data_IF_901146907795
#
_entry.id   IF_901146907795
#
_cell.length_a   1.000
_cell.length_b   1.000
_cell.length_c   1.000
_cell.angle_alpha   90.00
_cell.angle_beta   90.00
_cell.angle_gamma   90.00
#
_symmetry.space_group_name_H-M   'P 1'
#
loop_
_entity.id
_entity.type
_entity.pdbx_description
1 polymer ?
#
# COMPACT_ATOMS: atom_id res chain seq x y z
N UNK A 1 -8.29 20.35 9.84
CA UNK A 1 -7.52 20.47 8.68
C UNK A 1 -6.83 18.84 8.82
N UNK A 2 -7.39 17.69 8.80
CA UNK A 2 -7.32 16.62 8.66
C UNK A 2 -6.44 15.50 7.90
N UNK A 3 -6.93 15.96 6.79
CA UNK A 3 -7.13 14.97 5.54
C UNK A 3 -5.95 14.49 5.01
N UNK A 4 -4.96 14.95 4.48
CA UNK A 4 -3.63 14.99 4.40
C UNK A 4 -3.03 14.23 4.95
N UNK A 5 -2.71 14.55 6.29
CA UNK A 5 -1.51 14.44 7.26
C UNK A 5 -1.89 13.22 7.84
N UNK A 6 -3.37 13.11 7.90
CA UNK A 6 -3.96 12.01 8.43
C UNK A 6 -3.65 10.58 7.46
N UNK A 7 -4.26 10.93 6.04
CA UNK A 7 -4.01 9.90 5.33
C UNK A 7 -2.31 9.46 4.89
N UNK A 8 -1.42 10.46 4.87
CA UNK A 8 -0.14 9.47 4.97
C UNK A 8 0.21 8.85 5.55
N UNK A 9 -0.19 9.03 7.29
CA UNK A 9 -0.09 8.77 8.72
C UNK A 9 -0.84 7.03 8.42
N UNK A 10 -1.92 6.96 7.83
CA UNK A 10 -2.25 5.96 7.56
C UNK A 10 -1.55 5.13 6.39
N UNK A 11 -0.90 5.48 5.12
CA UNK A 11 -0.22 4.81 4.56
C UNK A 11 0.69 4.42 4.92
N UNK A 12 1.26 5.28 5.68
CA UNK A 12 2.84 4.61 6.64
C UNK A 12 2.28 3.33 7.79
N UNK A 13 0.97 3.66 8.11
CA UNK A 13 0.78 2.59 9.09
C UNK A 13 0.50 1.18 8.45
N UNK A 14 -0.02 1.11 7.69
CA UNK A 14 -0.36 -0.02 5.87
C UNK A 14 1.06 -0.84 5.94
N UNK A 15 1.53 0.18 5.46
CA UNK A 15 3.09 -0.02 4.48
C UNK A 15 3.85 -0.99 5.69
N UNK A 16 3.75 -0.46 7.21
CA UNK A 16 4.87 -0.77 8.00
C UNK A 16 4.09 -2.56 8.85
N UNK A 17 2.75 -2.30 8.27
CA UNK A 17 2.20 -3.64 8.96
C UNK A 17 2.25 -4.71 7.80
N UNK A 18 2.34 -4.45 6.41
CA UNK A 18 2.37 -4.95 5.66
C UNK A 18 3.69 -5.50 4.96
N UNK A 19 4.60 -4.74 5.89
CA UNK A 19 6.54 -5.53 5.70
C UNK A 19 6.35 -6.55 6.58
N UNK A 20 5.60 -5.98 7.84
CA UNK A 20 5.66 -7.06 8.94
C UNK A 20 5.11 -8.23 8.87
N UNK A 21 4.49 -8.11 8.16
CA UNK A 21 3.07 -9.76 7.66
C UNK A 21 4.15 -9.93 6.58
N UNK A 22 4.40 -9.47 5.52
CA UNK A 22 5.65 -10.22 4.53
C UNK A 22 6.72 -10.72 5.49
N UNK A 23 7.54 -9.71 6.43
CA UNK A 23 8.72 -10.47 7.12
C UNK A 23 8.31 -11.82 8.24
N UNK A 24 6.60 -11.86 8.72
CA UNK A 24 6.29 -13.28 9.57
C UNK A 24 6.28 -14.30 8.25
N UNK A 25 5.41 -13.88 7.01
CA UNK A 25 5.34 -14.90 5.92
C UNK A 25 6.61 -15.88 5.73
N UNK A 26 7.69 -15.01 5.26
CA UNK A 26 9.16 -15.41 5.13
C UNK A 26 9.82 -15.73 6.62
N UNK A 27 9.66 -15.69 7.73
CA UNK A 27 9.69 -16.58 8.66
C UNK A 27 9.30 -17.66 8.43
N UNK A 28 8.35 -18.07 8.60
CA UNK A 28 7.11 -19.04 8.65
C UNK A 28 7.45 -20.35 7.44
N UNK A 29 7.52 -20.06 6.43
CA UNK A 29 7.77 -20.48 5.13
C UNK A 29 8.94 -20.53 4.36
N UNK A 30 10.07 -20.11 5.19
CA UNK A 30 11.45 -19.96 4.98
C UNK A 30 11.82 -18.99 3.54
N UNK A 31 13.14 -18.80 3.30
CA UNK A 31 13.83 -18.49 2.01
C UNK A 31 13.10 -19.15 0.79
N UNK A 32 12.08 -20.00 0.22
CA UNK A 32 11.78 -20.30 -0.84
C UNK A 32 10.40 -19.48 -1.51
N UNK A 33 9.82 -18.65 -0.34
CA UNK A 33 9.03 -17.38 -0.41
C UNK A 33 9.61 -16.24 -0.68
N UNK A 34 10.77 -15.89 -0.11
CA UNK A 34 11.42 -14.74 0.40
C UNK A 34 11.83 -13.95 -0.76
N UNK A 35 12.31 -14.28 -2.33
CA UNK A 35 12.11 -13.30 -3.30
C UNK A 35 10.83 -13.11 -3.65
N UNK A 36 9.84 -13.81 -3.79
CA UNK A 36 8.60 -13.28 -3.79
C UNK A 36 7.89 -12.48 -3.22
N UNK A 37 8.06 -12.71 -1.95
CA UNK A 37 7.48 -11.78 -0.59
C UNK A 37 8.11 -10.27 -0.93
N UNK A 38 9.66 -10.22 -1.51
CA UNK A 38 10.70 -9.00 -1.30
C UNK A 38 10.23 -8.27 -3.10
N UNK A 39 10.14 -9.26 -3.87
CA UNK A 39 9.29 -8.77 -4.84
C UNK A 39 8.18 -7.66 -4.74
N UNK A 40 7.28 -9.02 -4.17
CA UNK A 40 5.57 -7.85 -3.95
C UNK A 40 5.90 -6.89 -3.11
N UNK A 41 6.44 -6.71 -2.11
CA UNK A 41 6.96 -5.78 -1.33
C UNK A 41 7.60 -4.82 -2.20
N UNK A 42 8.73 -4.51 -3.04
CA UNK A 42 9.02 -3.57 -3.63
C UNK A 42 7.92 -3.36 -4.79
N UNK A 43 7.16 -4.06 -5.31
CA UNK A 43 5.63 -3.49 -5.82
C UNK A 43 4.81 -3.12 -5.43
N UNK A 44 4.29 -3.03 -4.09
CA UNK A 44 3.47 -2.92 -3.48
C UNK A 44 4.06 -1.41 -3.11
N UNK A 45 5.87 -0.76 -2.65
CA UNK A 45 6.28 0.18 -2.61
C UNK A 45 6.05 1.59 -3.63
N UNK A 46 6.22 0.99 -4.93
CA UNK A 46 6.36 1.86 -5.92
C UNK A 46 4.91 2.40 -6.25
N UNK A 47 3.87 1.39 -5.99
CA UNK A 47 2.57 1.76 -6.11
C UNK A 47 2.21 3.10 -4.80
N UNK A 48 2.77 2.90 -4.00
CA UNK A 48 2.37 3.21 -2.77
C UNK A 48 3.33 4.63 -2.78
N UNK A 49 4.62 4.88 -2.91
CA UNK A 49 5.20 6.17 -3.48
C UNK A 49 4.82 7.02 -4.72
N UNK A 50 4.19 6.77 -5.97
CA UNK A 50 3.32 6.80 -6.86
C UNK A 50 2.20 8.02 -6.35
N UNK A 51 1.25 6.92 -5.31
CA UNK A 51 0.03 7.54 -4.31
C UNK A 51 0.78 8.53 -3.88
N UNK A 52 1.64 8.52 -2.91
CA UNK A 52 2.50 9.67 -1.90
C UNK A 52 2.54 11.15 -2.76
N UNK A 53 3.37 10.54 -4.31
CA UNK A 53 3.83 11.56 -5.15
C UNK A 53 2.52 12.85 -5.64
N UNK A 54 1.13 11.65 -6.13
CA UNK A 54 -0.10 12.47 -6.33
C UNK A 54 -0.34 13.16 -4.71
N UNK A 55 -0.41 12.65 -3.96
CA UNK A 55 -0.87 13.54 -2.92
C UNK A 55 0.01 14.50 -2.52
N UNK A 56 1.36 14.72 -2.81
CA UNK A 56 1.73 16.05 -2.99
C UNK A 56 2.32 17.00 -4.28
N UNK A 57 1.79 16.48 -5.01
CA UNK A 57 1.05 17.11 -6.67
C UNK A 57 0.29 17.57 -6.81
N UNK A 58 -1.12 17.74 -5.92
CA UNK A 58 -2.32 17.73 -6.13
C UNK A 58 -2.21 19.78 -6.45
N UNK A 59 -3.17 20.20 -7.12
CA UNK A 59 -2.86 21.38 -6.99
C UNK A 59 -3.67 22.62 -5.87
N UNK A 60 -2.99 23.27 -5.58
CA UNK A 60 -3.13 23.94 -4.36
C UNK A 60 -4.23 25.22 -4.49
N UNK A 61 -4.33 25.69 -5.78
CA UNK A 61 -5.30 26.77 -6.22
C UNK A 61 -6.44 26.20 -6.76
N UNK A 62 -6.89 25.38 -6.61
CA UNK A 62 -7.70 24.19 -7.01
C UNK A 62 -9.18 24.56 -6.28
N UNK A 63 -10.20 24.41 -6.48
CA UNK A 63 -11.45 24.62 -5.25
C UNK A 63 -11.22 23.62 -4.77
N UNK A 64 -11.86 23.81 -3.43
CA UNK A 64 -11.64 23.08 -1.96
C UNK A 64 -12.55 21.40 -2.51
N UNK A 65 -13.79 21.60 -3.37
CA UNK A 65 -14.60 20.04 -3.62
C UNK A 65 -13.48 19.67 -4.52
N UNK A 66 -12.50 20.26 -5.50
CA UNK A 66 -12.16 19.27 -6.61
C UNK A 66 -10.48 19.01 -5.61
N UNK A 67 -10.23 19.58 -4.64
CA UNK A 67 -8.86 19.28 -4.00
C UNK A 67 -9.66 17.94 -3.34
N UNK A 68 -10.62 17.99 -2.24
CA UNK A 68 -11.52 17.04 -1.25
C UNK A 68 -12.01 15.33 -2.34
N UNK A 69 -12.11 15.74 -3.71
CA UNK A 69 -12.48 14.93 -4.85
C UNK A 69 -10.90 13.89 -4.94
N UNK A 70 -9.78 14.95 -5.28
CA UNK A 70 -8.83 13.62 -5.85
C UNK A 70 -8.07 13.72 -4.69
N UNK A 71 -8.15 13.53 -2.97
CA UNK A 71 -7.49 12.80 -1.70
C UNK A 71 -9.13 12.10 -1.46
N UNK A 72 -9.98 12.17 -2.23
CA UNK A 72 -10.81 10.70 -1.90
C UNK A 72 -10.35 9.72 -2.98
N UNK A 73 -10.05 10.11 -4.16
CA UNK A 73 -9.86 9.39 -5.30
C UNK A 73 -8.59 8.37 -4.53
N UNK A 74 -7.81 9.04 -4.21
CA UNK A 74 -6.09 8.77 -3.63
C UNK A 74 -6.42 7.93 -2.81
N UNK A 75 -7.24 7.67 -1.98
CA UNK A 75 -7.63 6.87 -0.83
C UNK A 75 -8.17 5.62 -1.02
N UNK A 76 -9.42 5.85 -1.96
CA UNK A 76 -9.98 4.54 -3.28
C UNK A 76 -8.97 3.93 -3.46
N UNK A 77 -7.73 4.73 -4.72
CA UNK A 77 -7.00 3.91 -4.85
C UNK A 77 -5.68 3.34 -4.32
N UNK A 78 -5.79 3.80 -2.86
CA UNK A 78 -4.38 3.41 -1.80
C UNK A 78 -5.20 2.08 -0.98
N UNK A 79 -6.45 2.01 -1.10
CA UNK A 79 -7.44 1.24 -0.77
C UNK A 79 -7.32 -0.70 -1.39
N UNK A 80 -7.54 -0.02 -2.70
CA UNK A 80 -7.64 -0.87 -3.82
C UNK A 80 -5.99 -1.65 -4.10
N UNK A 81 -5.09 -0.62 -3.89
CA UNK A 81 -3.72 -1.12 -4.06
C UNK A 81 -3.49 -2.07 -2.48
N UNK A 82 -3.69 -1.65 -1.90
CA UNK A 82 -3.63 -2.44 -0.54
C UNK A 82 -4.07 -3.86 -0.69
N UNK A 83 -5.58 -3.98 -0.59
CA UNK A 83 -6.50 -4.96 -1.28
C UNK A 83 -5.66 -5.98 -2.04
N UNK A 84 -5.55 -5.24 -2.95
CA UNK A 84 -4.45 -6.43 -4.22
C UNK A 84 -3.65 -7.12 -3.73
N UNK A 85 -2.33 -6.12 -2.55
CA UNK A 85 -0.93 -6.27 -2.11
C UNK A 85 -1.50 -7.61 -1.69
N UNK A 86 -2.46 -7.38 -0.47
CA UNK A 86 -2.40 -8.57 0.51
C UNK A 86 -3.34 -9.70 0.30
N UNK A 87 -4.07 -9.58 -1.28
CA UNK A 87 -4.62 -10.81 -1.68
C UNK A 87 -3.29 -11.61 -2.31
N UNK A 88 -2.34 -10.78 -3.27
CA UNK A 88 -1.41 -11.53 -3.78
C UNK A 88 -0.33 -12.13 -2.61
N UNK A 89 0.22 -11.68 -1.84
CA UNK A 89 0.57 -12.15 -0.52
C UNK A 89 -0.26 -13.36 0.04
N UNK A 90 -1.43 -13.63 -0.08
CA UNK A 90 -2.35 -14.39 0.36
C UNK A 90 -2.36 -15.47 -0.31
N UNK A 91 -1.93 -15.68 -2.10
CA UNK A 91 -2.27 -16.37 -2.82
C UNK A 91 -0.41 -16.48 -2.57
N UNK A 92 0.31 -16.24 -2.10
CA UNK A 92 1.83 -16.82 -2.27
C UNK A 92 1.80 -18.07 -0.61
N UNK A 93 1.10 -17.44 0.12
CA UNK A 93 0.63 -18.74 1.23
C UNK A 93 -0.04 -19.98 0.95
N UNK A 94 -1.42 -19.47 0.03
CA UNK A 94 -2.46 -20.54 -0.10
C UNK A 94 -1.65 -21.88 -0.95
N UNK A 95 -0.91 -21.19 -1.51
CA UNK A 95 -0.22 -22.39 -3.00
C UNK A 95 0.54 -23.22 -2.19
N UNK A 96 0.68 -23.32 -1.10
CA UNK A 96 1.73 -24.54 -0.03
C UNK A 96 0.57 -25.49 1.15
N UNK A 97 -0.93 -25.09 0.32
CA UNK A 97 -2.14 -25.97 1.30
C UNK A 97 -2.38 -26.79 0.52
N UNK A 98 -1.87 -27.53 -0.69
CA UNK A 98 -2.18 -28.39 -1.72
C UNK A 98 -1.37 -29.38 -1.62
#
# INVERSE_FOLDING_TARGET
MASIRDLKKQMNSVRAGFLNDCSLLVLAHGEEIAESVDALCQEAFDRWDAVQKRIKAYDKKADSKVIKAHFRDLKEEFKRVTEEQYEKLGELVGKKGE
#
